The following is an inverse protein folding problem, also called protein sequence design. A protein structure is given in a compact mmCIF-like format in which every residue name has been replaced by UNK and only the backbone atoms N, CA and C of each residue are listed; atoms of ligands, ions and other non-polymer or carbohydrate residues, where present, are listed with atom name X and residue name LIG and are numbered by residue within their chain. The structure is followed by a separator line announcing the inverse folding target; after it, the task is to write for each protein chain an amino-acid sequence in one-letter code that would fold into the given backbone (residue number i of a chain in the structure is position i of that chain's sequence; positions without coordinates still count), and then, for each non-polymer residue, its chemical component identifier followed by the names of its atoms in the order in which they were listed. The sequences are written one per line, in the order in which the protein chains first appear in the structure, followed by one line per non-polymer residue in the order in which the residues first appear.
data_IF_571860600787
#
_entry.id   IF_571860600787
#
_cell.length_a   1.000
_cell.length_b   1.000
_cell.length_c   1.000
_cell.angle_alpha   90.00
_cell.angle_beta   90.00
_cell.angle_gamma   90.00
#
_symmetry.space_group_name_H-M   'P 1'
#
loop_
_entity.id
_entity.type
_entity.pdbx_description
1 polymer ?
#
# COMPACT_ATOMS: atom_id res chain seq x y z
N UNK A 1 24.62 -16.98 -9.40
CA UNK A 1 24.77 -16.06 -8.91
C UNK A 1 24.65 -15.10 -9.32
N UNK A 2 23.41 -13.97 -8.42
CA UNK A 2 23.39 -12.96 -9.01
C UNK A 2 24.25 -11.97 -8.91
N UNK A 3 24.45 -10.66 -9.52
CA UNK A 3 25.94 -9.78 -9.64
C UNK A 3 26.04 -9.09 -8.44
N UNK A 4 25.18 -9.22 -7.49
CA UNK A 4 24.86 -8.47 -6.11
C UNK A 4 24.64 -9.62 -4.76
N UNK A 5 24.93 -11.03 -5.17
CA UNK A 5 25.08 -11.84 -3.94
C UNK A 5 24.00 -12.03 -3.24
N UNK A 6 23.97 -12.77 -2.60
CA UNK A 6 22.62 -13.60 -2.24
C UNK A 6 22.23 -12.83 -1.39
N UNK A 7 20.43 -12.74 -1.40
CA UNK A 7 19.77 -11.50 -0.93
C UNK A 7 19.34 -11.21 0.53
N UNK A 8 19.55 -10.60 1.37
CA UNK A 8 20.12 -10.18 2.44
C UNK A 8 21.57 -9.71 2.80
N UNK A 9 21.69 -8.81 3.32
CA UNK A 9 23.23 -8.71 4.30
C UNK A 9 23.88 -10.06 5.17
N UNK A 10 25.18 -10.10 4.95
CA UNK A 10 25.87 -11.47 5.89
C UNK A 10 24.95 -11.41 7.59
N UNK A 11 24.74 -10.00 7.88
CA UNK A 11 24.60 -9.71 9.55
C UNK A 11 23.15 -9.93 9.52
N UNK A 12 21.83 -9.92 8.37
CA UNK A 12 20.74 -10.34 8.44
C UNK A 12 20.43 -11.28 7.85
N UNK A 13 20.89 -11.92 7.54
CA UNK A 13 20.65 -13.56 6.24
C UNK A 13 20.10 -14.62 6.95
N UNK A 14 20.27 -15.00 7.98
CA UNK A 14 20.18 -16.04 9.00
C UNK A 14 19.36 -15.88 10.08
N UNK A 15 18.77 -14.36 9.95
CA UNK A 15 17.64 -13.88 11.17
C UNK A 15 16.61 -15.03 11.59
N UNK A 16 16.20 -15.67 12.76
CA UNK A 16 15.24 -16.28 13.30
C UNK A 16 14.06 -15.74 12.73
N UNK A 17 12.68 -16.53 11.97
CA UNK A 17 11.49 -16.21 11.48
C UNK A 17 10.91 -14.74 13.10
N UNK A 18 11.19 -14.92 14.04
CA UNK A 18 10.34 -14.30 14.97
C UNK A 18 11.04 -12.69 14.85
N UNK A 19 12.28 -12.91 14.86
CA UNK A 19 13.29 -11.58 14.97
C UNK A 19 12.81 -10.50 13.82
N UNK A 20 12.83 -11.11 12.62
CA UNK A 20 12.54 -10.83 11.62
C UNK A 20 10.79 -10.04 11.50
N UNK A 21 10.20 -11.13 11.95
CA UNK A 21 8.97 -9.98 12.39
C UNK A 21 8.76 -9.21 13.07
N UNK A 22 9.62 -9.01 14.40
CA UNK A 22 10.15 -7.66 15.20
C UNK A 22 10.47 -6.66 14.58
N UNK A 23 12.07 -6.95 13.85
CA UNK A 23 12.34 -5.96 12.84
C UNK A 23 11.64 -5.45 12.40
N UNK A 24 10.81 -5.97 11.07
CA UNK A 24 9.81 -4.79 10.39
C UNK A 24 8.50 -4.37 11.55
N UNK A 25 8.03 -5.16 12.56
CA UNK A 25 7.48 -4.41 13.41
C UNK A 25 7.55 -3.30 13.88
N UNK A 26 9.21 -3.24 14.15
CA UNK A 26 9.41 -2.08 14.78
C UNK A 26 10.38 -1.02 14.05
N UNK A 27 10.37 -1.57 12.42
CA UNK A 27 10.97 -0.87 11.05
C UNK A 27 9.24 0.06 11.35
N UNK A 28 8.15 -0.87 10.63
CA UNK A 28 7.08 0.55 10.52
C UNK A 28 6.61 1.20 11.92
N UNK A 29 6.53 0.62 13.07
CA UNK A 29 6.41 1.64 14.32
C UNK A 29 7.60 3.02 14.20
N UNK A 30 8.50 3.17 14.33
CA UNK A 30 9.34 3.59 14.18
C UNK A 30 9.06 4.80 12.88
N UNK A 31 8.60 4.35 11.79
CA UNK A 31 8.56 5.08 10.80
C UNK A 31 7.34 6.07 10.69
N UNK A 32 6.08 4.86 11.52
CA UNK A 32 4.88 5.53 11.62
C UNK A 32 4.98 7.04 12.92
N UNK A 33 5.48 6.49 13.89
CA UNK A 33 5.74 7.47 15.31
C UNK A 33 6.72 8.74 14.50
N UNK A 34 8.04 8.53 14.12
CA UNK A 34 8.79 9.30 14.19
C UNK A 34 7.76 10.63 12.80
N UNK A 35 7.64 10.11 11.56
CA UNK A 35 6.33 10.91 10.70
C UNK A 35 5.93 11.95 11.47
N UNK A 36 4.74 11.21 12.50
CA UNK A 36 3.53 11.72 13.21
C UNK A 36 4.29 12.64 14.22
N UNK A 37 5.96 12.22 14.63
CA UNK A 37 6.23 13.27 15.49
C UNK A 37 6.80 14.41 14.66
N UNK A 38 7.41 14.28 13.77
CA UNK A 38 7.61 15.14 12.81
C UNK A 38 6.97 16.64 12.23
N UNK A 39 5.05 15.90 12.25
CA UNK A 39 4.55 16.66 11.50
C UNK A 39 3.33 17.55 12.32
N UNK A 40 3.82 16.87 13.93
CA UNK A 40 2.41 17.08 14.79
C UNK A 40 2.79 18.81 14.78
N UNK A 41 1.71 19.38 15.33
CA UNK A 41 1.56 21.29 15.46
C UNK A 41 2.11 21.33 16.63
N UNK A 42 2.44 20.23 17.88
CA UNK A 42 2.99 20.30 19.09
C UNK A 42 4.62 20.31 19.13
N UNK A 43 5.09 20.10 18.01
CA UNK A 43 6.23 19.73 18.03
C UNK A 43 7.39 20.28 16.78
N UNK A 44 6.87 21.01 15.62
CA UNK A 44 6.87 21.81 15.00
C UNK A 44 6.61 23.56 14.29
N UNK A 45 7.30 24.11 14.88
CA UNK A 45 6.93 25.50 14.44
C UNK A 45 6.53 26.05 13.39
N UNK A 46 7.09 25.46 12.27
CA UNK A 46 6.47 25.66 11.17
C UNK A 46 5.22 24.96 10.43
N UNK A 47 5.10 23.95 10.73
CA UNK A 47 3.80 23.25 10.52
C UNK A 47 2.61 24.36 11.49
N UNK A 48 3.03 24.80 12.38
CA UNK A 48 2.55 24.90 13.20
C UNK A 48 2.26 26.79 12.81
N UNK A 49 2.97 27.62 12.00
CA UNK A 49 3.10 28.60 11.50
C UNK A 49 1.88 28.88 10.26
N UNK A 50 2.21 27.49 9.43
CA UNK A 50 1.63 26.96 8.32
C UNK A 50 0.38 27.00 8.18
N UNK A 51 -0.27 26.09 9.07
CA UNK A 51 -1.66 25.95 9.39
C UNK A 51 -2.04 26.91 10.41
N UNK A 52 -1.69 27.91 10.82
CA UNK A 52 -1.73 29.51 11.46
C UNK A 52 -2.38 30.28 9.96
N UNK A 53 -1.49 30.07 8.74
CA UNK A 53 -1.54 30.49 7.51
C UNK A 53 -2.35 30.44 6.86
N UNK A 54 -2.51 29.17 6.99
CA UNK A 54 -3.55 28.30 6.08
C UNK A 54 -5.35 28.53 6.55
N UNK A 55 -5.23 29.02 7.86
CA UNK A 55 -6.54 29.37 8.62
C UNK A 55 -6.82 30.62 8.38
N UNK A 56 -5.47 31.57 8.05
CA UNK A 56 -5.90 32.82 7.26
C UNK A 56 -6.91 33.26 6.67
N UNK A 57 -8.24 33.30 6.34
CA UNK A 57 -9.47 33.57 5.54
C UNK A 57 -9.05 33.75 3.78
N UNK A 58 -8.52 33.05 3.20
CA UNK A 58 -9.17 32.94 1.51
C UNK A 58 -10.44 32.67 1.26
N UNK A 59 -10.99 33.90 0.68
CA UNK A 59 -12.14 34.26 0.13
C UNK A 59 -12.83 32.31 -0.17
N UNK A 60 -14.05 32.16 -0.23
CA UNK A 60 -14.43 30.82 -0.62
C UNK A 60 -14.61 30.86 -2.36
N UNK A 61 -14.03 31.37 -3.41
CA UNK A 61 -14.39 31.41 -4.38
C UNK A 61 -13.30 30.83 -5.73
N UNK A 62 -12.24 30.26 -4.88
CA UNK A 62 -11.79 29.32 -5.89
C UNK A 62 -12.47 27.96 -5.77
N UNK A 63 -12.49 27.57 -6.96
CA UNK A 63 -12.98 25.87 -7.10
C UNK A 63 -11.94 25.09 -6.76
N UNK A 64 -12.44 23.93 -5.65
CA UNK A 64 -11.30 23.28 -4.91
C UNK A 64 -10.71 22.28 -5.65
N UNK A 65 -9.95 22.43 -6.71
CA UNK A 65 -9.27 21.51 -7.09
C UNK A 65 -7.99 21.08 -6.98
N UNK A 66 -7.64 20.99 -5.58
CA UNK A 66 -6.54 20.54 -4.64
C UNK A 66 -7.16 19.54 -3.92
N UNK A 67 -6.35 18.88 -2.98
CA UNK A 67 -6.57 18.20 -2.26
C UNK A 67 -7.05 19.12 -0.29
N UNK A 68 -8.11 18.28 -0.11
CA UNK A 68 -8.15 19.01 1.40
C UNK A 68 -7.20 18.87 2.40
N UNK A 69 -6.89 19.80 3.77
CA UNK A 69 -6.06 20.01 4.16
C UNK A 69 -5.80 18.50 4.86
N UNK A 70 -6.71 18.04 5.47
CA UNK A 70 -6.34 16.40 5.84
C UNK A 70 -5.39 15.85 5.22
N UNK A 71 -6.44 15.71 4.18
CA UNK A 71 -5.69 14.65 2.51
C UNK A 71 -4.28 15.14 2.79
N UNK A 72 -4.34 16.37 2.71
CA UNK A 72 -2.56 17.02 2.32
C UNK A 72 -1.42 16.40 3.35
N UNK A 73 -2.16 16.60 4.99
CA UNK A 73 -0.99 16.11 6.16
C UNK A 73 -1.18 14.64 5.56
N UNK A 74 -2.20 13.59 5.60
CA UNK A 74 -1.58 12.60 5.38
C UNK A 74 -1.19 12.15 4.38
N UNK A 75 -1.00 12.95 2.98
CA UNK A 75 -0.02 12.45 2.00
C UNK A 75 1.33 12.72 2.25
N UNK A 76 1.72 14.17 3.06
CA UNK A 76 3.24 14.03 3.69
C UNK A 76 3.25 13.22 4.84
N UNK A 77 2.67 12.45 5.69
CA UNK A 77 2.83 11.62 6.52
C UNK A 77 2.98 10.15 5.91
N UNK A 78 2.94 9.62 5.03
CA UNK A 78 2.42 8.67 4.29
C UNK A 78 4.24 8.42 3.41
N UNK A 79 4.55 9.67 2.80
CA UNK A 79 5.73 10.18 2.12
C UNK A 79 6.56 10.26 2.63
N UNK A 80 6.64 10.53 4.19
CA UNK A 80 7.87 10.71 5.62
C UNK A 80 8.02 9.68 5.90
N UNK A 81 6.89 8.50 6.03
CA UNK A 81 6.53 7.01 6.75
C UNK A 81 7.88 5.90 5.21
N UNK A 82 7.04 6.18 4.62
CA UNK A 82 7.88 5.80 2.99
C UNK A 82 9.27 5.88 3.19
N UNK A 83 9.75 7.24 3.10
CA UNK A 83 10.82 7.75 3.16
C UNK A 83 12.00 6.74 4.52
N UNK A 84 11.44 6.74 5.63
CA UNK A 84 11.81 5.64 6.72
C UNK A 84 12.12 4.56 5.84
N UNK A 85 10.89 3.41 5.48
CA UNK A 85 10.65 2.16 4.89
C UNK A 85 11.76 1.70 3.88
N UNK A 86 12.03 3.29 2.80
CA UNK A 86 12.95 3.50 1.90
C UNK A 86 14.44 3.07 2.53
N UNK A 87 14.84 3.75 3.10
CA UNK A 87 15.57 3.57 4.09
C UNK A 87 16.20 2.87 4.66
N UNK A 88 15.37 1.99 5.25
CA UNK A 88 15.53 0.72 6.11
C UNK A 88 15.76 -0.25 4.95
N UNK A 89 15.30 -0.39 3.73
CA UNK A 89 15.51 -1.31 2.32
C UNK A 89 17.06 -0.87 2.13
N UNK A 90 17.45 0.16 2.11
CA UNK A 90 19.17 0.19 1.84
C UNK A 90 20.10 -0.55 2.52
N UNK A 91 19.70 -0.48 4.67
CA UNK A 91 20.33 -0.66 5.79
C UNK A 91 19.90 -2.45 5.50
N UNK A 92 18.79 -2.99 4.88
CA UNK A 92 18.69 -4.80 4.61
C UNK A 92 19.31 -5.01 3.45
N UNK A 93 19.17 -4.32 2.39
CA UNK A 93 19.31 -4.95 1.41
C UNK A 93 18.27 -5.54 0.60
N UNK A 94 16.98 -5.41 1.21
CA UNK A 94 15.75 -5.91 0.59
C UNK A 94 14.38 -4.62 0.52
N UNK A 95 14.13 -4.12 -0.69
CA UNK A 95 12.84 -3.68 -0.56
C UNK A 95 11.37 -4.59 -0.65
N UNK A 96 11.73 -5.76 -0.65
CA UNK A 96 10.71 -6.45 0.18
C UNK A 96 10.04 -6.03 1.65
N UNK A 97 10.34 -5.48 2.56
CA UNK A 97 10.77 -4.95 3.89
C UNK A 97 9.15 -3.70 3.30
N UNK A 98 8.82 -3.25 2.01
CA UNK A 98 8.06 -2.07 1.52
C UNK A 98 6.44 -3.41 1.52
N UNK A 99 6.56 -4.39 1.22
CA UNK A 99 5.23 -5.09 0.42
C UNK A 99 4.47 -5.22 2.04
N UNK A 100 5.20 -5.05 2.87
CA UNK A 100 3.26 -4.92 4.09
C UNK A 100 3.03 -3.87 4.36
N UNK A 101 4.09 -2.93 4.45
CA UNK A 101 3.74 -1.46 5.16
C UNK A 101 2.70 -0.56 4.43
N UNK A 102 2.64 -0.79 2.76
CA UNK A 102 1.23 -0.25 2.31
C UNK A 102 -0.27 -0.98 2.50
N UNK A 103 0.29 -1.97 3.14
CA UNK A 103 -1.25 -3.02 3.39
C UNK A 103 -1.73 -2.25 4.67
N UNK A 104 -0.70 -2.06 5.92
CA UNK A 104 -1.00 -1.73 7.36
C UNK A 104 -1.24 0.19 7.52
N UNK A 105 -0.55 0.73 6.79
CA UNK A 105 -0.78 2.08 6.30
C UNK A 105 -1.95 2.66 6.16
N UNK A 106 -2.89 2.01 5.70
CA UNK A 106 -4.35 2.82 5.10
C UNK A 106 -4.75 2.33 6.44
N UNK A 107 -5.14 1.22 7.07
CA UNK A 107 -5.29 1.20 8.35
C UNK A 107 -5.35 2.25 9.19
N UNK A 108 -3.46 2.52 9.53
CA UNK A 108 -3.13 3.57 10.10
C UNK A 108 -3.91 4.84 9.98
N UNK A 109 -3.98 5.05 9.03
CA UNK A 109 -4.39 6.73 8.53
C UNK A 109 -5.59 7.04 8.85
N UNK A 110 -6.75 6.04 8.11
CA UNK A 110 -7.80 5.38 8.92
C UNK A 110 -8.29 5.76 10.25
N UNK A 111 -7.45 5.10 10.72
CA UNK A 111 -7.53 5.02 12.27
C UNK A 111 -7.19 5.98 12.97
N UNK A 112 -6.08 7.08 12.85
CA UNK A 112 -5.86 8.20 13.30
C UNK A 112 -6.83 9.18 12.60
N UNK A 113 -7.41 9.43 12.13
CA UNK A 113 -8.55 10.60 11.40
C UNK A 113 -9.76 10.31 12.28
N UNK A 114 -9.86 8.68 12.44
CA UNK A 114 -11.07 8.56 13.39
C UNK A 114 -10.79 8.81 14.94
N UNK A 115 -9.82 8.77 15.10
CA UNK A 115 -9.16 8.82 16.63
C UNK A 115 -9.05 10.65 16.54
N UNK A 116 -9.07 11.53 15.94
CA UNK A 116 -8.96 12.94 15.76
C UNK A 116 -10.46 13.22 14.96
N UNK A 117 -11.50 12.46 15.14
CA UNK A 117 -12.91 13.31 14.79
C UNK A 117 -13.26 13.91 15.98
N UNK A 118 -13.33 14.80 16.45
CA UNK A 118 -14.19 15.83 17.62
C UNK A 118 -15.82 14.92 17.67
N UNK A 119 -16.35 14.64 16.47
CA UNK A 119 -17.68 14.47 16.24
C UNK A 119 -17.97 12.74 16.53
N UNK A 120 -19.01 12.41 17.05
CA UNK A 120 -19.91 10.99 17.05
C UNK A 120 -19.40 10.31 15.60
N UNK A 121 -18.79 8.98 15.83
CA UNK A 121 -18.41 8.48 14.56
C UNK A 121 -19.73 7.81 13.83
N UNK A 122 -20.10 8.07 12.85
CA UNK A 122 -21.50 7.81 11.94
C UNK A 122 -21.02 6.29 11.66
N UNK A 123 -22.40 5.47 11.26
CA UNK A 123 -22.34 4.19 10.61
C UNK A 123 -21.40 4.08 9.51
N UNK A 124 -21.51 5.24 8.54
CA UNK A 124 -20.39 5.07 7.34
C UNK A 124 -18.70 4.73 7.65
N UNK A 125 -18.28 5.66 8.78
CA UNK A 125 -17.30 5.48 9.68
C UNK A 125 -16.82 4.23 10.21
N UNK A 126 -17.93 3.49 10.46
CA UNK A 126 -17.57 2.20 11.04
C UNK A 126 -17.30 1.01 9.57
N UNK A 127 -18.14 1.45 9.01
CA UNK A 127 -18.12 0.53 7.32
C UNK A 127 -16.83 0.77 6.80
N UNK A 128 -16.54 1.68 6.78
CA UNK A 128 -15.03 2.40 6.14
C UNK A 128 -14.02 1.39 6.77
N UNK A 129 -13.88 2.03 8.08
CA UNK A 129 -12.87 1.33 9.17
C UNK A 129 -13.34 -0.31 9.02
N UNK A 130 -13.93 -0.95 9.46
CA UNK A 130 -13.99 -2.28 8.63
C UNK A 130 -13.46 -3.14 7.98
N UNK A 131 -13.80 -2.24 6.91
CA UNK A 131 -13.89 -2.69 5.04
C UNK A 131 -11.96 -2.67 5.05
N UNK A 132 -11.67 -1.51 5.53
CA UNK A 132 -10.62 -1.35 5.80
C UNK A 132 -9.27 -1.98 6.27
N UNK A 133 -10.02 -2.79 7.59
CA UNK A 133 -9.16 -3.30 8.88
C UNK A 133 -9.34 -5.23 8.29
N UNK A 134 -10.20 -4.94 7.60
CA UNK A 134 -10.30 -6.76 7.31
C UNK A 134 -9.46 -6.82 5.88
N UNK A 135 -9.02 -5.61 4.69
CA UNK A 135 -8.51 -5.90 4.15
C UNK A 135 -6.88 -5.73 4.72
N UNK A 136 -6.74 -5.01 4.89
CA UNK A 136 -5.53 -5.00 5.58
C UNK A 136 -4.76 -5.96 6.44
N UNK A 137 -5.56 -6.16 7.69
CA UNK A 137 -5.38 -7.66 8.07
C UNK A 137 -4.88 -8.46 7.43
N UNK A 138 -6.17 -9.11 6.43
CA UNK A 138 -5.57 -10.46 5.39
C UNK A 138 -4.54 -9.89 4.93
N UNK A 139 -3.94 -9.21 4.03
CA UNK A 139 -3.00 -8.84 3.58
C UNK A 139 -1.68 -9.01 4.28
N UNK A 140 -1.58 -8.39 6.14
CA UNK A 140 -0.52 -8.75 6.34
C UNK A 140 0.00 -10.02 7.04
N UNK A 141 -1.56 -11.06 7.11
CA UNK A 141 -1.24 -12.25 7.62
C UNK A 141 -0.97 -12.77 6.23
N UNK A 142 -0.95 -12.79 5.24
CA UNK A 142 -0.59 -13.46 4.53
C UNK A 142 1.11 -13.18 3.93
N UNK A 143 1.08 -11.85 4.40
CA UNK A 143 2.75 -11.96 4.30
C UNK A 143 3.46 -12.27 5.44
N UNK A 144 3.23 -12.51 6.20
CA UNK A 144 3.32 -13.21 8.20
C UNK A 144 4.21 -14.48 7.79
N UNK A 145 3.16 -15.48 7.15
CA UNK A 145 2.98 -16.71 6.73
C UNK A 145 4.13 -16.74 5.69
N UNK A 146 4.43 -15.99 4.80
CA UNK A 146 5.18 -15.82 3.42
C UNK A 146 6.76 -15.51 3.81
N UNK A 147 6.80 -14.36 4.21
CA UNK A 147 7.99 -13.88 4.18
C UNK A 147 8.72 -14.19 6.19
N UNK A 148 9.80 -15.22 5.61
CA UNK A 148 10.33 -15.41 6.53
C UNK A 148 12.08 -15.68 7.13
N UNK A 149 12.37 -14.92 6.25
CA UNK A 149 13.56 -14.83 6.55
C UNK A 149 14.00 -13.14 5.23
N UNK A 150 15.08 -12.72 5.25
CA UNK A 150 15.41 -11.63 4.93
C UNK A 150 16.72 -11.72 3.67
N UNK A 151 16.67 -13.74 3.87
CA UNK A 151 16.79 -13.94 2.34
C UNK A 151 16.08 -14.19 1.36
N UNK A 152 14.50 -13.38 1.79
CA UNK A 152 13.44 -13.96 0.98
C UNK A 152 13.44 -12.48 0.37
N UNK A 153 13.39 -11.94 -0.70
CA UNK A 153 13.11 -10.89 -2.12
C UNK A 153 12.36 -11.26 -3.18
N UNK A 154 11.32 -10.14 -3.23
CA UNK A 154 10.37 -10.36 -4.29
C UNK A 154 11.03 -10.51 -5.70
N UNK A 155 10.86 -11.31 -6.49
CA UNK A 155 11.65 -12.12 -7.70
C UNK A 155 11.23 -10.61 -8.67
N UNK A 156 10.55 -9.65 -8.52
CA UNK A 156 10.09 -8.51 -9.04
C UNK A 156 11.49 -7.68 -8.23
N UNK A 157 11.99 -7.35 -7.93
CA UNK A 157 13.01 -6.61 -7.27
C UNK A 157 14.70 -6.76 -7.90
N UNK A 158 14.55 -8.38 -7.77
CA UNK A 158 15.72 -9.01 -8.26
C UNK A 158 15.77 -9.26 -9.47
N UNK A 159 14.47 -9.03 -10.34
CA UNK A 159 14.85 -9.43 -11.70
C UNK A 159 15.27 -8.17 -12.18
N UNK A 160 14.65 -6.82 -11.60
CA UNK A 160 15.27 -5.47 -12.41
C UNK A 160 16.67 -4.75 -12.04
N UNK A 161 16.87 -5.38 -10.60
CA UNK A 161 17.92 -5.16 -10.18
C UNK A 161 18.91 -6.06 -10.88
N UNK A 162 18.95 -7.62 -11.31
CA UNK A 162 20.03 -8.10 -12.62
C UNK A 162 20.04 -8.05 -13.62
N UNK A 163 18.81 -7.36 -14.51
CA UNK A 163 18.38 -7.10 -15.92
C UNK A 163 19.11 -5.52 -16.33
N UNK A 164 19.03 -4.89 -14.88
CA UNK A 164 19.40 -3.52 -15.48
C UNK A 164 21.11 -2.62 -15.47
N UNK A 165 21.72 -3.87 -14.80
CA UNK A 165 23.22 -3.46 -14.62
C UNK A 165 23.93 -4.05 -15.92
N UNK A 166 23.23 -5.31 -16.98
CA UNK A 166 24.18 -5.13 -18.10
C UNK A 166 24.82 -4.56 -19.06
N UNK A 167 23.88 -3.07 -19.18
CA UNK A 167 24.44 -2.30 -20.09
C UNK A 167 25.34 -1.28 -18.92
N UNK A 168 25.36 -0.76 -17.76
CA UNK A 168 25.39 -0.17 -17.11
C UNK A 168 27.04 0.03 -16.66
N UNK A 169 28.05 0.75 -16.21
CA UNK A 169 28.93 0.50 -15.32
C UNK A 169 28.34 -0.03 -13.63
N UNK A 170 29.28 -0.71 -12.83
CA UNK A 170 28.49 -1.40 -12.04
C UNK A 170 28.24 -0.68 -10.56
N UNK A 171 29.11 0.75 -10.58
CA UNK A 171 27.98 1.92 -9.73
C UNK A 171 27.55 3.07 -10.40
N UNK A 172 27.37 3.04 -11.49
CA UNK A 172 26.51 3.94 -12.10
C UNK A 172 24.69 2.65 -12.20
N UNK A 173 24.85 1.65 -12.02
CA UNK A 173 23.87 0.28 -12.21
C UNK A 173 23.19 -0.03 -10.42
N UNK A 174 24.06 0.46 -9.67
CA UNK A 174 23.52 0.70 -8.49
C UNK A 174 22.69 1.57 -7.78
N UNK A 175 23.17 2.87 -8.34
CA UNK A 175 22.53 4.12 -8.05
C UNK A 175 21.35 3.80 -8.71
N UNK A 176 21.17 3.69 -10.17
CA UNK A 176 19.88 3.64 -10.63
C UNK A 176 18.90 2.63 -10.39
N UNK A 177 19.00 1.39 -9.70
CA UNK A 177 18.52 0.46 -8.92
C UNK A 177 18.31 1.28 -7.71
N UNK A 178 18.71 1.75 -6.89
CA UNK A 178 18.33 2.20 -5.36
C UNK A 178 17.70 3.44 -5.83
N UNK A 179 17.60 4.31 -6.36
CA UNK A 179 17.39 5.84 -6.58
C UNK A 179 16.25 5.53 -7.50
N UNK A 180 16.02 5.29 -8.55
CA UNK A 180 14.80 5.14 -9.76
C UNK A 180 14.10 3.91 -9.59
N UNK A 181 14.56 2.74 -9.47
CA UNK A 181 13.85 1.58 -9.51
C UNK A 181 13.06 1.03 -8.02
N UNK A 182 13.74 1.47 -7.51
CA UNK A 182 13.57 1.00 -5.93
C UNK A 182 12.95 1.94 -4.90
N UNK A 183 13.54 3.17 -5.47
CA UNK A 183 12.82 4.62 -4.30
C UNK A 183 11.45 4.59 -5.11
N UNK A 184 11.60 4.93 -6.39
CA UNK A 184 10.94 5.84 -7.39
C UNK A 184 9.82 4.76 -7.66
N UNK A 185 10.43 3.33 -8.21
CA UNK A 185 9.26 2.66 -8.86
C UNK A 185 8.76 1.54 -7.52
N UNK A 186 9.73 1.61 -6.59
CA UNK A 186 8.95 0.32 -5.52
C UNK A 186 8.18 1.26 -4.52
N UNK A 187 8.47 1.92 -4.11
CA UNK A 187 8.17 2.90 -3.00
C UNK A 187 7.35 3.84 -3.47
N UNK A 188 7.81 4.85 -4.25
CA UNK A 188 7.01 6.09 -4.04
C UNK A 188 5.93 5.80 -5.04
N UNK A 189 5.92 4.73 -6.76
CA UNK A 189 4.75 5.34 -7.04
C UNK A 189 3.69 4.06 -6.27
N UNK A 190 3.75 2.60 -5.75
CA UNK A 190 2.82 2.01 -5.07
C UNK A 190 2.43 2.93 -3.89
N UNK A 191 3.01 3.91 -3.04
CA UNK A 191 2.45 4.64 -2.15
C UNK A 191 1.51 5.70 -2.74
N UNK A 192 2.00 6.85 -3.44
CA UNK A 192 0.92 7.43 -3.85
C UNK A 192 -0.26 6.51 -4.93
N UNK A 193 0.26 5.71 -5.48
CA UNK A 193 -1.27 4.94 -5.97
C UNK A 193 -2.44 4.60 -5.10
N UNK A 194 -1.75 3.66 -3.92
CA UNK A 194 -2.53 2.87 -2.89
C UNK A 194 -3.16 4.64 -2.00
N UNK A 195 -2.42 6.03 -1.77
CA UNK A 195 -2.99 7.17 -1.22
C UNK A 195 -4.09 7.35 -1.37
N UNK A 196 -3.91 7.52 -3.30
CA UNK A 196 -5.15 7.85 -4.06
C UNK A 196 -6.51 6.65 -4.01
N UNK A 197 -5.87 5.68 -3.95
CA UNK A 197 -7.14 4.38 -3.49
C UNK A 197 -7.71 4.93 -2.57
N UNK A 198 -7.47 5.34 -1.06
CA UNK A 198 -7.43 5.52 -0.18
C UNK A 198 -8.38 6.55 0.53
N UNK A 199 -8.09 7.94 -0.32
CA UNK A 199 -8.88 9.30 -0.87
C UNK A 199 -10.37 9.27 -0.23
N UNK A 200 -11.21 7.93 -1.14
CA UNK A 200 -12.49 7.65 -1.01
C UNK A 200 -13.19 8.02 0.19
N UNK A 201 -12.22 7.01 1.41
CA UNK A 201 -12.51 6.73 2.53
C UNK A 201 -12.15 7.81 3.65
N UNK A 202 -10.93 9.05 2.96
CA UNK A 202 -10.28 9.83 4.17
C UNK A 202 -11.63 11.19 3.88
N UNK A 203 -11.93 11.09 2.33
CA UNK A 203 -13.19 12.51 2.48
C UNK A 203 -14.24 12.02 2.71
N UNK A 204 -15.10 10.64 2.95
CA UNK A 204 -15.70 10.20 3.37
C UNK A 204 -15.97 10.33 4.82
N UNK A 205 -15.23 10.29 5.65
CA UNK A 205 -14.45 10.64 7.03
C UNK A 205 -14.75 11.83 7.37
N UNK A 206 -14.17 12.91 6.70
CA UNK A 206 -13.67 14.17 6.78
C UNK A 206 -15.21 15.11 6.94
N UNK A 207 -16.44 14.78 5.50
CA UNK A 207 -17.23 15.44 5.47
C UNK A 207 -18.25 15.47 6.62
N UNK A 208 -18.35 16.51 6.91
CA UNK A 208 -19.21 16.26 8.25
C UNK A 208 -21.02 16.73 7.76
N UNK A 209 -21.30 17.02 6.39
CA UNK A 209 -22.94 17.25 5.89
C UNK A 209 -22.53 16.07 5.07
N UNK A 210 -21.31 14.52 5.38
CA UNK A 210 -21.86 13.78 4.67
C UNK A 210 -23.08 12.92 4.80
N UNK A 211 -23.96 12.38 3.50
CA UNK A 211 -24.90 11.58 3.24
C UNK A 211 -25.26 10.81 4.58
N UNK A 212 -26.30 10.43 5.42
CA UNK A 212 -26.33 9.16 5.78
C UNK A 212 -26.07 7.95 5.42
N UNK A 213 -25.81 7.18 6.26
CA UNK A 213 -25.60 5.49 5.27
C UNK A 213 -26.59 5.21 4.26
N UNK A 214 -26.51 4.56 3.40
CA UNK A 214 -27.41 4.59 2.10
C UNK A 214 -27.37 3.43 2.04
N UNK A 215 -27.74 2.77 0.99
CA UNK A 215 -27.54 1.49 0.12
C UNK A 215 -26.55 1.57 -0.47
N UNK A 216 -26.03 2.70 -1.47
CA UNK A 216 -24.56 2.50 -2.17
C UNK A 216 -23.51 2.34 -0.96
N UNK A 217 -23.49 2.60 -0.13
CA UNK A 217 -22.44 2.16 1.22
C UNK A 217 -22.66 0.22 1.17
N UNK A 218 -23.55 -0.26 1.38
CA UNK A 218 -23.88 -1.48 1.49
C UNK A 218 -23.03 -2.07 0.22
N UNK A 219 -23.53 -1.42 -0.99
CA UNK A 219 -23.31 -2.21 -2.12
C UNK A 219 -21.54 -1.90 -2.11
N UNK A 220 -21.14 -0.84 -1.99
CA UNK A 220 -19.52 -0.64 -1.84
C UNK A 220 -18.95 -1.73 -0.64
N UNK A 221 -19.25 -1.69 0.12
CA UNK A 221 -18.97 -2.72 1.08
C UNK A 221 -19.22 -4.27 0.37
N UNK A 222 -20.01 -4.58 0.42
CA UNK A 222 -20.21 -5.84 -0.64
C UNK A 222 -19.39 -6.33 -1.27
N UNK A 223 -19.04 -5.28 -2.11
CA UNK A 223 -17.98 -5.27 -3.17
C UNK A 223 -16.48 -5.42 -2.79
N UNK A 224 -16.19 -4.60 -2.13
CA UNK A 224 -15.18 -4.96 -0.82
C UNK A 224 -14.41 -6.19 -0.83
N UNK A 225 -15.71 -6.32 0.44
CA UNK A 225 -15.57 -7.40 0.75
C UNK A 225 -15.34 -8.65 -0.18
N UNK A 226 -16.11 -8.79 -1.06
CA UNK A 226 -16.09 -9.84 -2.15
C UNK A 226 -15.07 -9.87 -2.44
N UNK A 227 -14.45 -8.53 -3.03
CA UNK A 227 -12.87 -8.34 -3.52
C UNK A 227 -11.87 -9.10 -2.45
N UNK A 228 -12.25 -8.99 -1.09
CA UNK A 228 -11.25 -9.71 -0.37
C UNK A 228 -11.12 -11.34 -0.01
N UNK A 229 -12.22 -11.35 0.09
CA UNK A 229 -12.94 -13.27 -0.15
C UNK A 229 -12.24 -13.86 -1.13
N UNK A 230 -12.31 -13.17 -2.72
CA UNK A 230 -11.90 -13.49 -3.73
C UNK A 230 -10.17 -13.80 -3.91
N UNK A 231 -9.58 -12.84 -3.26
CA UNK A 231 -8.03 -12.70 -3.03
C UNK A 231 -7.83 -13.27 -2.15
N UNK A 232 -7.98 -13.12 -1.11
CA UNK A 232 -7.93 -14.23 0.11
C UNK A 232 -7.92 -15.97 -0.37
N UNK A 233 -8.40 -16.42 -0.95
CA UNK A 233 -9.30 -17.82 -1.58
C UNK A 233 -7.89 -17.59 -2.53
N UNK A 234 -7.92 -17.16 -3.56
CA UNK A 234 -6.78 -17.09 -4.68
C UNK A 234 -4.98 -17.33 -4.07
N UNK A 235 -4.97 -16.29 -3.37
CA UNK A 235 -3.90 -16.33 -2.62
C UNK A 235 -3.54 -18.08 -1.91
N UNK A 236 -4.67 -18.47 -1.11
CA UNK A 236 -4.49 -19.80 -0.42
C UNK A 236 -4.58 -20.71 -1.55
N UNK A 237 -5.15 -20.62 -2.18
CA UNK A 237 -4.78 -21.74 -3.19
C UNK A 237 -3.35 -21.72 -3.83
N UNK A 238 -2.79 -20.64 -3.93
CA UNK A 238 -1.14 -20.35 -4.00
C UNK A 238 -0.33 -20.71 -3.43
N UNK A 239 -0.55 -20.70 -2.34
CA UNK A 239 0.14 -21.04 -1.10
C UNK A 239 0.11 -22.31 -1.03
N UNK A 240 -0.86 -22.91 -0.78
CA UNK A 240 -1.14 -24.62 -1.00
C UNK A 240 -0.33 -25.10 -2.08
N UNK A 241 -0.64 -24.50 -3.00
CA UNK A 241 0.41 -25.06 -4.34
C UNK A 241 1.85 -25.21 -4.25
N UNK A 242 2.11 -23.77 -3.96
CA UNK A 242 3.62 -23.65 -3.35
C UNK A 242 4.23 -24.55 -2.21
N UNK A 243 3.38 -25.75 -1.74
CA UNK A 243 3.81 -26.38 -0.46
C UNK A 243 3.95 -27.73 -0.82
N UNK A 244 3.40 -28.05 -1.84
CA UNK A 244 2.90 -29.32 -2.42
C UNK A 244 3.90 -29.87 -2.84
N UNK A 245 4.00 -31.09 -2.72
CA UNK A 245 5.01 -32.11 -3.11
C UNK A 245 5.50 -32.04 -4.63
N UNK A 246 4.88 -31.53 -5.36
CA UNK A 246 4.62 -31.64 -6.97
C UNK A 246 5.09 -30.45 -6.99
N UNK A 247 5.23 -29.05 -6.18
CA UNK A 247 5.63 -27.66 -6.98
C UNK A 247 7.18 -27.85 -6.99
N UNK A 248 7.50 -27.23 -8.83
CA UNK A 248 8.66 -27.02 -9.15
C UNK A 248 8.86 -25.69 -9.54
N UNK A 249 10.15 -24.98 -9.48
CA UNK A 249 9.85 -23.70 -9.99
C UNK A 249 9.66 -23.70 -11.47
N UNK A 250 8.81 -22.35 -11.76
CA UNK A 250 8.22 -22.50 -13.35
C UNK A 250 7.23 -23.26 -13.04
N UNK A 251 6.38 -23.88 -12.03
CA UNK A 251 4.99 -24.67 -12.51
C UNK A 251 4.00 -23.67 -11.97
N UNK A 252 3.01 -23.62 -12.90
CA UNK A 252 1.62 -22.80 -13.15
C UNK A 252 0.27 -24.10 -12.45
N UNK A 253 0.21 -23.14 -11.17
CA UNK A 253 -1.75 -23.54 -10.35
C UNK A 253 -2.62 -23.25 -12.49
N UNK A 254 -3.31 -24.09 -12.31
CA UNK A 254 -4.14 -24.29 -13.51
C UNK A 254 -5.43 -25.00 -13.17
N UNK A 255 -5.66 -24.79 -11.86
CA UNK A 255 -7.04 -25.42 -11.28
C UNK A 255 -7.80 -24.41 -9.91
N UNK A 256 -9.17 -23.84 -9.97
CA UNK A 256 -9.89 -23.68 -9.29
C UNK A 256 -9.55 -22.25 -9.59
N UNK A 257 -9.39 -20.95 -8.92
CA UNK A 257 -9.89 -19.94 -9.28
C UNK A 257 -8.24 -18.98 -10.38
N UNK A 258 -7.37 -19.88 -10.25
CA UNK A 258 -6.16 -19.62 -11.09
C UNK A 258 -6.40 -20.80 -12.54
N UNK A 259 -7.36 -21.25 -12.69
CA UNK A 259 -7.69 -21.92 -13.78
C UNK A 259 -8.93 -21.13 -14.59
N UNK A 260 -9.65 -19.80 -14.23
CA UNK A 260 -10.35 -19.48 -14.81
C UNK A 260 -10.01 -17.83 -15.10
N UNK A 261 -9.65 -16.99 -14.16
CA UNK A 261 -8.47 -15.91 -14.32
C UNK A 261 -7.16 -16.14 -14.20
N UNK A 262 -6.40 -15.40 -14.91
CA UNK A 262 -4.96 -15.60 -14.96
C UNK A 262 -4.08 -15.06 -13.27
N UNK A 263 -5.17 -13.79 -13.06
CA UNK A 263 -4.67 -12.95 -11.62
C UNK A 263 -5.98 -12.82 -10.45
N UNK A 264 -6.18 -14.44 -10.27
CA UNK A 264 -7.72 -13.81 -9.43
C UNK A 264 -7.29 -13.03 -8.34
N UNK A 265 -6.49 -13.35 -7.53
CA UNK A 265 -6.41 -11.85 -6.41
C UNK A 265 -6.14 -10.60 -6.90
N UNK A 266 -5.82 -10.48 -7.97
CA UNK A 266 -5.50 -8.90 -8.24
C UNK A 266 -7.07 -8.32 -8.84
N UNK A 267 -7.63 -9.39 -9.31
CA UNK A 267 -9.37 -8.92 -9.75
C UNK A 267 -9.89 -8.44 -8.12
N UNK A 268 -9.60 -9.50 -7.15
CA UNK A 268 -10.19 -8.97 -5.72
C UNK A 268 -9.69 -7.78 -5.38
N UNK A 269 -8.65 -7.91 -5.55
CA UNK A 269 -7.67 -6.13 -4.83
C UNK A 269 -8.53 -4.99 -5.35
N UNK A 270 -8.48 -4.90 -6.89
CA UNK A 270 -9.38 -3.98 -7.84
C UNK A 270 -10.40 -3.71 -7.23
N UNK A 271 -11.41 -5.07 -6.80
CA UNK A 271 -12.63 -5.23 -6.63
C UNK A 271 -12.80 -4.47 -5.21
N UNK A 272 -11.58 -4.18 -4.39
CA UNK A 272 -11.29 -3.80 -2.69
C UNK A 272 -11.61 -2.26 -2.91
N UNK A 273 -10.82 -1.73 -4.03
CA UNK A 273 -10.65 -0.37 -4.52
C UNK A 273 -11.81 0.13 -4.90
N UNK A 274 -12.31 -0.38 -6.02
CA UNK A 274 -13.78 0.12 -6.07
C UNK A 274 -14.95 0.20 -5.50
N UNK A 275 -14.74 -0.98 -4.74
CA UNK A 275 -15.96 -1.02 -3.57
C UNK A 275 -15.79 0.56 -2.85
N UNK A 276 -13.89 0.48 -2.40
CA UNK A 276 -14.19 1.69 -1.27
C UNK A 276 -14.50 3.03 -1.92
N UNK A 277 -14.35 2.94 -3.17
CA UNK A 277 -14.66 4.00 -4.02
C UNK A 277 -16.56 4.67 -4.21
N UNK A 278 -16.81 3.40 -4.34
CA UNK A 278 -18.61 3.49 -4.15
C UNK A 278 -18.95 3.71 -2.73
N UNK A 279 -18.22 3.74 -1.77
CA UNK A 279 -18.60 4.29 -0.15
C UNK A 279 -18.11 5.99 -0.48
N UNK A 280 -17.25 5.90 -0.68
CA UNK A 280 -16.71 7.38 -0.78
C UNK A 280 -17.63 8.47 -1.63
N UNK A 281 -17.95 7.81 -2.88
CA UNK A 281 -19.14 8.36 -3.79
C UNK A 281 -20.42 8.49 -2.54
N UNK A 282 -20.82 8.14 -2.48
CA UNK A 282 -22.34 7.42 -1.47
C UNK A 282 -22.02 8.38 -0.57
N UNK A 283 -21.30 8.88 0.36
CA UNK A 283 -20.85 9.73 1.42
C UNK A 283 -21.06 11.37 0.74
N UNK A 284 -20.21 11.68 -0.11
CA UNK A 284 -19.53 12.71 -0.40
C UNK A 284 -20.12 13.11 -2.01
N UNK A 285 -20.71 12.07 -2.98
CA UNK A 285 -21.30 12.38 -4.32
C UNK A 285 -20.22 12.92 -5.20
N UNK A 286 -19.43 13.10 -4.57
CA UNK A 286 -18.11 13.08 -5.76
C UNK A 286 -17.18 12.68 -6.64
N UNK A 287 -17.90 12.30 -7.78
CA UNK A 287 -17.39 11.38 -8.50
C UNK A 287 -15.69 11.20 -9.00
N UNK A 288 -15.37 12.11 -8.76
CA UNK A 288 -13.46 12.71 -8.95
C UNK A 288 -12.52 10.96 -7.84
N UNK A 289 -13.09 11.11 -6.80
CA UNK A 289 -12.95 9.98 -5.87
C UNK A 289 -12.85 8.37 -6.79
N UNK A 290 -13.44 7.97 -7.56
CA UNK A 290 -13.10 7.11 -8.66
C UNK A 290 -11.71 7.02 -9.36
N UNK A 291 -11.34 8.08 -9.45
CA UNK A 291 -9.75 8.23 -10.17
C UNK A 291 -8.76 7.65 -9.34
N UNK A 292 -8.98 7.46 -7.91
CA UNK A 292 -7.96 6.83 -7.10
C UNK A 292 -8.18 5.28 -7.14
N UNK A 293 -9.35 4.70 -7.54
CA UNK A 293 -10.03 3.19 -8.00
C UNK A 293 -8.76 2.66 -9.26
N UNK A 294 -9.47 3.68 -10.07
CA UNK A 294 -8.47 3.52 -11.35
C UNK A 294 -7.39 3.21 -11.62
N UNK A 295 -6.42 4.60 -10.98
CA UNK A 295 -5.00 4.47 -10.36
C UNK A 295 -4.33 2.87 -10.04
N UNK A 296 -5.38 2.21 -8.89
CA UNK A 296 -5.56 0.95 -8.56
C UNK A 296 -5.17 -0.09 -9.48
N UNK A 297 -6.33 0.17 -10.59
CA UNK A 297 -6.41 -1.09 -11.38
C UNK A 297 -5.28 -0.72 -12.55
N UNK A 298 -4.92 0.33 -12.87
CA UNK A 298 -3.12 0.87 -13.66
C UNK A 298 -2.75 -0.07 -12.79
N UNK A 299 -2.10 0.23 -11.47
CA UNK A 299 -1.10 -0.22 -11.19
C UNK A 299 -1.12 -1.99 -10.58
N UNK A 300 -2.36 -2.73 -11.05
CA UNK A 300 -2.43 -3.52 -10.73
C UNK A 300 -2.51 -4.21 -12.18
N UNK A 301 -2.85 -3.65 -13.31
CA UNK A 301 -3.19 -4.18 -14.48
C UNK A 301 -1.86 -4.17 -15.69
N UNK A 302 -0.87 -3.60 -15.21
CA UNK A 302 0.07 -3.40 -16.32
C UNK A 302 1.06 -4.55 -15.85
N UNK A 303 0.81 -5.24 -16.81
CA UNK A 303 1.40 -6.72 -16.82
C UNK A 303 1.47 -6.93 -18.11
N UNK A 304 2.92 -6.99 -18.72
CA UNK A 304 2.59 -7.39 -20.60
C UNK A 304 3.42 -8.37 -20.20
N UNK A 305 2.33 -9.50 -21.38
CA UNK A 305 2.99 -10.72 -22.16
C UNK A 305 4.18 -10.71 -22.64
N UNK A 306 5.13 -11.62 -22.24
CA UNK A 306 6.55 -11.35 -23.09
C UNK A 306 7.83 -10.21 -22.72
N UNK A 307 8.45 -11.00 -21.87
CA UNK A 307 10.28 -11.16 -21.96
C UNK A 307 10.48 -9.37 -21.53
N UNK A 308 9.66 -8.33 -21.44
CA UNK A 308 10.13 -7.40 -21.05
C UNK A 308 9.36 -6.34 -20.38
N UNK A 309 9.48 -5.84 -19.18
CA UNK A 309 8.79 -4.96 -18.87
C UNK A 309 8.40 -5.05 -17.21
N UNK A 310 8.27 -3.55 -16.52
CA UNK A 310 8.71 -3.53 -14.83
C UNK A 310 7.53 -3.13 -14.09
N UNK A 311 7.57 -4.22 -13.24
CA UNK A 311 7.05 -4.18 -11.74
C UNK A 311 5.47 -4.39 -11.65
N UNK A 312 4.95 -4.79 -10.45
CA UNK A 312 4.01 -4.62 -9.48
C UNK A 312 2.79 -5.73 -9.43
N UNK A 313 3.17 -6.76 -8.25
CA UNK A 313 2.13 -6.62 -7.34
C UNK A 313 1.81 -8.29 -7.13
N UNK A 314 2.66 -9.19 -6.65
CA UNK A 314 2.00 -10.36 -6.59
C UNK A 314 1.85 -10.40 -4.88
N UNK A 315 1.20 -10.78 -4.12
CA UNK A 315 1.06 -11.21 -2.85
C UNK A 315 1.12 -12.26 -2.70
#
# INVERSE_FOLDING_TARGET
MSKFGRTGRSWNRYWPHWLVILAVTMMYYTAWAQSLKMLSPRSNSIVQALTTISTLEIPPTSEKTGLSITSSFYLILDLSCTGFIYCFSLIFNNSSCYDPYWSILPVLILGHQLGDKDDQLTGRDYVIAAVVLIWGARLTYNWLRSFKTWSHQDWRYTHLRDSNIGWMSHGFGLVTYWVVFSGLGFHIYPTLSVFGGLLPGIYAIEDSEAQKLNVLDIVGASISLAGVVLQGTADNQLYTFRKSVNFKPGSILKTGLWGRVRHPNYLGEMLFWIGLAVIGFAGTNNPYLFAGAAQMVILLSVQKNGNYGIFLCKI
#
